data_IF_535073881790
#
_entry.id   IF_535073881790
#
_cell.length_a   1.000
_cell.length_b   1.000
_cell.length_c   1.000
_cell.angle_alpha   90.00
_cell.angle_beta   90.00
_cell.angle_gamma   90.00
#
_symmetry.space_group_name_H-M   'P 1'
#
loop_
_entity.id
_entity.type
_entity.pdbx_description
1 polymer ?
#
# COMPACT_ATOMS: atom_id res chain seq x y z
N UNK A 1 4.73 -9.20 13.93
CA UNK A 1 4.32 -7.86 13.82
C UNK A 1 3.38 -7.55 12.70
N UNK A 2 2.68 -6.42 12.59
CA UNK A 2 1.35 -6.48 12.09
C UNK A 2 1.87 -5.09 10.82
N UNK A 3 1.28 -6.09 9.87
CA UNK A 3 1.13 -5.04 9.01
C UNK A 3 0.23 -4.96 7.89
N UNK A 4 0.19 -3.58 7.47
CA UNK A 4 -1.06 -3.22 6.63
C UNK A 4 -0.57 -2.80 4.98
N UNK A 5 -1.44 -2.61 4.11
CA UNK A 5 -1.16 -2.26 2.63
C UNK A 5 -1.71 -1.00 2.77
N UNK A 6 -1.31 -0.18 2.01
CA UNK A 6 -1.43 1.28 1.44
C UNK A 6 -1.40 1.55 0.50
N UNK A 7 -2.14 2.38 -0.08
CA UNK A 7 -2.38 2.76 -1.93
C UNK A 7 -1.54 3.59 -2.53
N UNK A 8 -0.74 3.32 -2.92
CA UNK A 8 -0.15 4.58 -4.10
C UNK A 8 -1.30 4.79 -4.99
N UNK A 9 -1.03 6.16 -5.26
CA UNK A 9 -1.93 6.84 -6.27
C UNK A 9 -1.24 7.54 -7.56
N UNK A 10 -1.56 7.65 -8.67
CA UNK A 10 -0.59 8.49 -9.73
C UNK A 10 -0.47 9.74 -9.37
N UNK A 11 0.95 10.10 -9.13
CA UNK A 11 1.30 11.54 -9.40
C UNK A 11 0.44 12.01 -10.18
N UNK A 12 -0.36 13.59 -10.27
CA UNK A 12 -1.28 14.11 -11.00
C UNK A 12 -2.39 13.58 -10.86
N UNK A 13 -3.29 12.55 -9.95
CA UNK A 13 -4.49 12.73 -9.77
C UNK A 13 -4.85 14.16 -9.08
N UNK A 14 -5.28 14.96 -9.06
CA UNK A 14 -5.25 16.37 -8.67
C UNK A 14 -5.71 16.88 -7.37
N UNK A 15 -5.17 17.57 -6.38
CA UNK A 15 -5.32 16.99 -4.91
C UNK A 15 -6.89 17.92 -4.68
N UNK A 16 -7.61 18.03 -5.57
CA UNK A 16 -9.19 18.39 -5.51
C UNK A 16 -9.79 17.33 -6.06
N UNK A 17 -9.84 16.19 -6.50
CA UNK A 17 -10.66 15.17 -7.35
C UNK A 17 -10.58 13.86 -5.48
N UNK A 18 -11.47 15.01 -4.68
CA UNK A 18 -11.25 14.31 -3.28
C UNK A 18 -12.11 13.03 -2.93
N UNK A 19 -10.90 12.08 -2.65
CA UNK A 19 -11.18 10.99 -2.07
C UNK A 19 -10.31 10.05 -2.53
N UNK A 20 -9.79 8.60 -1.78
CA UNK A 20 -9.29 7.69 -1.90
C UNK A 20 -9.94 6.80 -3.14
N UNK A 21 -10.92 7.63 -3.96
CA UNK A 21 -11.30 7.68 -5.17
C UNK A 21 -10.94 7.42 -6.69
N UNK A 22 -9.36 7.75 -6.54
CA UNK A 22 -8.70 7.65 -7.76
C UNK A 22 -8.10 6.59 -7.83
N UNK A 23 -7.75 5.52 -9.18
CA UNK A 23 -7.39 4.73 -9.54
C UNK A 23 -5.98 4.61 -8.79
N UNK A 24 -5.94 3.00 -7.64
CA UNK A 24 -5.26 2.75 -6.99
C UNK A 24 -3.90 1.71 -8.00
N UNK A 25 -2.83 2.94 -8.30
CA UNK A 25 -1.74 2.66 -8.51
C UNK A 25 -1.01 1.67 -8.81
N UNK A 26 -0.50 1.71 -7.10
CA UNK A 26 -0.13 0.22 -6.22
C UNK A 26 -0.20 -0.30 -5.14
N UNK A 27 -0.73 -0.55 -4.83
CA UNK A 27 -0.60 -1.34 -2.66
C UNK A 27 0.78 -1.76 -2.71
N UNK A 28 0.99 -1.10 -1.28
CA UNK A 28 2.38 -1.20 -1.08
C UNK A 28 1.98 -1.94 0.13
N UNK A 29 3.23 -2.55 0.55
CA UNK A 29 2.82 -3.25 2.05
C UNK A 29 3.93 -2.72 3.05
N UNK A 30 3.17 -1.74 4.07
CA UNK A 30 3.99 -0.86 5.42
C UNK A 30 3.85 -1.82 6.28
N UNK A 31 5.05 -1.37 7.48
CA UNK A 31 4.39 -1.59 8.97
C UNK A 31 3.44 -0.97 9.39
N UNK A 32 2.65 -1.24 10.96
CA UNK A 32 1.31 -0.78 11.23
C UNK A 32 1.84 0.68 11.72
N UNK A 33 0.77 1.87 11.09
CA UNK A 33 1.19 3.46 11.49
C UNK A 33 3.08 4.01 11.08
N UNK A 34 2.75 3.13 9.97
CA UNK A 34 3.76 4.01 9.07
C UNK A 34 3.32 4.12 7.68
N UNK A 35 3.51 5.72 7.64
CA UNK A 35 3.70 5.84 6.11
C UNK A 35 4.65 5.23 5.35
N UNK A 36 5.75 4.87 5.39
CA UNK A 36 7.04 4.36 4.26
C UNK A 36 6.68 2.99 4.09
N UNK A 37 6.39 2.72 3.07
CA UNK A 37 6.39 1.14 2.45
C UNK A 37 7.84 0.53 2.71
N UNK A 38 7.82 -0.93 2.67
CA UNK A 38 9.08 -1.62 3.04
C UNK A 38 9.75 -1.43 1.66
N UNK A 39 9.59 -1.58 0.48
CA UNK A 39 10.43 -0.87 -0.53
C UNK A 39 11.26 0.52 -0.53
N UNK A 40 10.73 1.46 0.15
CA UNK A 40 11.16 2.19 0.94
C UNK A 40 10.68 3.98 -0.09
N UNK A 41 9.61 3.39 0.01
CA UNK A 41 8.30 4.72 -0.92
C UNK A 41 7.74 5.14 -0.25
N UNK A 42 7.50 6.88 0.04
CA UNK A 42 6.49 7.40 1.01
C UNK A 42 5.39 7.23 0.51
N UNK A 43 4.06 6.48 1.38
CA UNK A 43 2.64 6.94 0.86
C UNK A 43 2.06 8.07 1.70
N UNK A 44 0.97 8.31 0.60
CA UNK A 44 0.19 9.21 1.47
C UNK A 44 -0.13 9.13 3.38
N UNK A 45 -0.04 9.98 3.90
CA UNK A 45 -0.91 9.56 5.27
C UNK A 45 -2.36 9.50 5.13
N UNK A 46 -3.03 10.13 4.49
CA UNK A 46 -4.65 9.77 3.91
C UNK A 46 -4.71 8.66 2.97
N UNK A 47 -3.64 8.28 2.52
CA UNK A 47 -4.73 7.29 1.65
C UNK A 47 -4.99 6.25 2.26
N UNK A 48 -5.69 5.11 1.26
CA UNK A 48 -6.51 4.29 1.44
C UNK A 48 -5.51 3.06 2.10
N UNK A 49 -6.09 2.46 3.45
CA UNK A 49 -5.40 1.59 3.97
C UNK A 49 -6.68 -0.24 3.71
N UNK A 50 -6.13 -1.07 3.72
CA UNK A 50 -6.54 -2.65 3.67
C UNK A 50 -5.25 -3.70 4.50
N UNK A 51 -5.91 -4.42 5.23
CA UNK A 51 -5.28 -5.36 5.92
C UNK A 51 -4.16 -6.20 5.15
N UNK A 52 -3.02 -6.76 5.40
CA UNK A 52 -2.12 -7.24 5.14
C UNK A 52 -2.45 -8.73 3.96
N UNK A 53 -3.68 -9.24 4.90
CA UNK A 53 -3.99 -10.69 3.95
C UNK A 53 -4.93 -10.36 2.64
N UNK A 54 -5.11 -9.79 2.17
CA UNK A 54 -5.50 -9.23 1.19
C UNK A 54 -4.05 -9.33 0.16
N UNK A 55 -3.12 -9.13 1.08
CA UNK A 55 -2.13 -9.25 -0.25
C UNK A 55 -1.94 -10.35 -1.16
N UNK A 56 -1.57 -10.21 -2.48
CA UNK A 56 -1.62 -12.06 -2.99
C UNK A 56 -2.94 -11.98 -3.97
N UNK A 57 -4.17 -11.11 -3.20
CA UNK A 57 -5.74 -11.86 -3.60
C UNK A 57 -5.72 -10.62 -4.28
N UNK A 58 -6.64 -10.76 -5.03
CA UNK A 58 -7.71 -10.05 -6.48
C UNK A 58 -8.20 -8.47 -5.71
N UNK A 59 -8.30 -8.39 -4.30
CA UNK A 59 -8.57 -6.89 -3.84
C UNK A 59 -7.35 -6.27 -3.60
N UNK A 60 -6.41 -6.82 -3.34
CA UNK A 60 -4.96 -6.09 -3.55
C UNK A 60 -3.99 -5.81 -4.67
N UNK A 61 -4.92 -6.00 -5.93
CA UNK A 61 -4.39 -6.20 -7.50
C UNK A 61 -4.88 -4.57 -7.92
N UNK A 62 -3.66 -3.45 -8.04
CA UNK A 62 -2.28 -4.21 -8.57
C UNK A 62 -1.34 -3.84 -7.08
N UNK A 63 -0.40 -4.65 -6.78
CA UNK A 63 0.24 -5.11 -5.49
C UNK A 63 2.27 -4.99 -5.79
N UNK A 64 2.70 -4.34 -5.29
CA UNK A 64 4.02 -4.09 -4.45
C UNK A 64 4.82 -5.33 -4.49
N UNK A 65 4.87 -6.23 -5.61
CA UNK A 65 5.98 -7.90 -5.32
C UNK A 65 7.01 -7.45 -4.55
N UNK A 66 7.77 -6.66 -3.95
CA UNK A 66 8.89 -6.65 -3.55
C UNK A 66 8.47 -6.27 -2.26
N UNK A 67 7.24 -5.22 -2.03
CA UNK A 67 7.60 -5.00 -0.15
C UNK A 67 6.73 -6.49 0.21
N UNK A 68 5.80 -7.09 -0.57
CA UNK A 68 5.67 -8.51 -0.39
C UNK A 68 6.43 -9.74 -0.22
N UNK A 69 7.74 -9.82 -1.06
CA UNK A 69 8.66 -10.41 -0.38
C UNK A 69 9.62 -10.27 1.16
N UNK A 70 9.69 -8.66 0.76
CA UNK A 70 10.44 -8.08 2.61
C UNK A 70 9.00 -8.55 3.53
N UNK A 71 7.65 -8.89 3.16
CA UNK A 71 6.74 -9.18 4.54
C UNK A 71 6.70 -10.72 4.20
N UNK A 72 6.96 -11.48 3.50
CA UNK A 72 6.76 -12.90 3.61
C UNK A 72 8.27 -13.02 4.13
N UNK A 73 9.22 -12.35 4.90
CA UNK A 73 10.53 -12.94 5.60
C UNK A 73 10.39 -12.34 6.78
N UNK A 74 9.57 -11.40 7.06
CA UNK A 74 9.49 -10.83 8.40
C UNK A 74 8.25 -11.80 9.07
N UNK A 75 7.06 -12.17 8.60
CA UNK A 75 6.10 -13.21 9.19
C UNK A 75 7.12 -14.67 9.33
N UNK A 76 6.78 -15.38 10.13
CA UNK A 76 7.61 -16.79 10.35
C UNK A 76 6.65 -17.46 9.41
#
# INVERSE_FOLDING_TARGET
MEHEMRAEYAEGAEAGSSGADGPVKLWHMVRLDDTRSMCGRELRPDAAVQSADAWGTAAAEPFCHSCGALYLREVP
#
